data_IF_127159786926
#
_entry.id   IF_127159786926
#
_cell.length_a   1.000
_cell.length_b   1.000
_cell.length_c   1.000
_cell.angle_alpha   90.00
_cell.angle_beta   90.00
_cell.angle_gamma   90.00
#
_symmetry.space_group_name_H-M   'P 1'
#
loop_
_entity.id
_entity.type
_entity.pdbx_description
1 polymer ?
#
# COMPACT_ATOMS: atom_id res chain seq x y z
N UNK A 1 -11.70 -21.25 35.07
CA UNK A 1 -12.48 -19.98 35.35
C UNK A 1 -13.70 -20.29 34.30
N UNK A 2 -15.09 -20.27 35.46
CA UNK A 2 -16.44 -19.83 34.53
C UNK A 2 -16.50 -18.50 34.08
N UNK A 3 -17.12 -18.35 33.05
CA UNK A 3 -17.55 -17.46 32.20
C UNK A 3 -17.81 -16.19 33.24
N UNK A 4 -18.90 -16.30 34.69
CA UNK A 4 -19.06 -15.86 35.80
C UNK A 4 -17.74 -15.01 36.46
N UNK A 5 -17.17 -16.32 36.69
CA UNK A 5 -15.60 -15.34 36.78
C UNK A 5 -14.62 -14.48 36.04
N UNK A 6 -15.28 -14.60 34.77
CA UNK A 6 -14.07 -13.71 34.17
C UNK A 6 -15.07 -12.04 33.47
N UNK A 7 -16.34 -12.04 34.38
CA UNK A 7 -16.80 -11.16 34.07
C UNK A 7 -16.80 -10.10 35.45
N UNK A 8 -16.87 -10.78 36.23
CA UNK A 8 -16.81 -10.69 38.07
C UNK A 8 -14.92 -10.22 38.06
N UNK A 9 -13.89 -10.50 37.35
CA UNK A 9 -12.55 -10.08 37.63
C UNK A 9 -12.49 -8.56 36.54
N UNK A 10 -12.90 -8.82 35.43
CA UNK A 10 -13.43 -7.51 34.53
C UNK A 10 -13.76 -6.07 35.19
N UNK A 11 -14.79 -6.65 35.72
CA UNK A 11 -15.84 -5.51 36.20
C UNK A 11 -15.12 -4.83 37.66
N UNK A 12 -14.54 -5.78 38.17
CA UNK A 12 -13.54 -5.44 39.11
C UNK A 12 -12.08 -4.45 38.86
N UNK A 13 -11.78 -4.72 37.61
CA UNK A 13 -10.92 -4.51 37.36
C UNK A 13 -9.00 -5.22 37.64
N UNK A 14 -9.35 -6.48 37.69
CA UNK A 14 -8.90 -7.85 38.74
C UNK A 14 -7.85 -8.20 37.31
N UNK A 15 -6.69 -8.12 37.64
CA UNK A 15 -5.68 -9.14 36.29
C UNK A 15 -6.37 -10.18 36.53
N UNK A 16 -6.39 -10.74 35.18
CA UNK A 16 -6.75 -12.76 35.05
C UNK A 16 -5.63 -13.31 35.40
N UNK A 17 -4.96 -13.31 35.70
CA UNK A 17 -3.33 -14.02 36.24
C UNK A 17 -3.27 -14.14 37.47
N UNK A 18 -3.64 -13.02 38.35
CA UNK A 18 -2.56 -12.85 39.67
C UNK A 18 -3.46 -12.18 40.52
N UNK A 19 -4.81 -11.80 40.07
CA UNK A 19 -6.56 -11.42 40.85
C UNK A 19 -5.60 -10.19 41.78
N UNK A 20 -4.55 -9.24 41.44
CA UNK A 20 -4.46 -7.71 41.75
C UNK A 20 -5.19 -6.78 40.80
N UNK A 21 -5.58 -5.73 41.60
CA UNK A 21 -6.27 -4.43 40.68
C UNK A 21 -5.22 -3.89 40.38
N UNK A 22 -5.46 -3.02 39.06
CA UNK A 22 -5.04 -1.68 38.91
C UNK A 22 -4.02 -1.96 37.02
N UNK A 23 -4.27 -3.60 36.79
CA UNK A 23 -3.48 -4.04 35.51
C UNK A 23 -4.16 -5.53 34.78
N UNK A 24 -4.21 -5.20 33.34
CA UNK A 24 -5.05 -6.10 32.97
C UNK A 24 -3.56 -7.98 32.81
N UNK A 25 -4.32 -8.99 32.32
CA UNK A 25 -3.15 -10.40 32.12
C UNK A 25 -1.78 -9.90 31.42
N UNK A 26 -2.03 -9.56 30.22
CA UNK A 26 -1.27 -9.06 29.49
C UNK A 26 0.27 -7.85 29.88
N UNK A 27 -0.12 -6.93 31.08
CA UNK A 27 0.23 -6.04 31.53
C UNK A 27 0.89 -6.65 33.07
N UNK A 28 0.84 -8.13 33.65
CA UNK A 28 0.92 -8.73 34.99
C UNK A 28 2.43 -9.00 35.40
N UNK A 29 2.89 -7.68 36.33
CA UNK A 29 4.06 -7.96 36.42
C UNK A 29 4.87 -8.98 36.42
N UNK A 30 3.86 -9.88 37.53
CA UNK A 30 4.53 -11.49 37.77
C UNK A 30 4.42 -12.93 36.39
N UNK A 31 3.65 -12.35 35.43
CA UNK A 31 3.52 -12.79 34.11
C UNK A 31 4.67 -12.43 33.20
N UNK A 32 5.37 -10.84 33.31
CA UNK A 32 6.05 -10.17 32.51
C UNK A 32 7.67 -10.50 33.32
N UNK A 33 8.15 -11.40 33.68
CA UNK A 33 9.55 -12.18 34.41
C UNK A 33 9.61 -13.16 34.13
N UNK A 34 10.47 -13.06 33.07
CA UNK A 34 11.24 -14.14 32.41
C UNK A 34 11.73 -15.08 33.40
N UNK A 35 11.89 -16.48 33.91
CA UNK A 35 12.88 -16.30 35.28
C UNK A 35 13.73 -17.38 34.35
N UNK A 36 14.77 -16.35 33.73
CA UNK A 36 16.10 -17.06 33.55
C UNK A 36 16.56 -18.47 34.35
N UNK A 37 16.59 -19.20 33.49
CA UNK A 37 17.14 -20.51 34.04
C UNK A 37 18.68 -20.39 34.15
N UNK A 38 19.40 -19.32 34.65
CA UNK A 38 20.74 -19.96 34.92
C UNK A 38 21.18 -18.33 35.62
N UNK A 39 21.68 -18.65 36.31
CA UNK A 39 22.30 -17.34 37.60
C UNK A 39 23.33 -16.44 36.60
N UNK A 40 23.35 -15.70 35.49
CA UNK A 40 24.36 -15.04 34.73
C UNK A 40 23.60 -13.69 34.37
N UNK A 41 24.30 -12.53 35.15
CA UNK A 41 24.16 -11.23 34.25
C UNK A 41 24.13 -10.96 32.95
N UNK A 42 23.24 -12.11 32.15
CA UNK A 42 23.46 -11.94 30.39
C UNK A 42 22.54 -11.88 29.92
N UNK A 43 22.07 -10.63 29.34
CA UNK A 43 20.42 -9.90 28.71
C UNK A 43 20.51 -11.25 27.76
N UNK A 44 19.13 -11.83 27.77
CA UNK A 44 19.18 -12.64 26.70
C UNK A 44 19.00 -12.71 25.60
N UNK A 45 20.09 -12.66 24.70
CA UNK A 45 20.32 -12.48 23.16
C UNK A 45 21.06 -13.32 22.57
N UNK A 46 20.92 -14.03 21.51
CA UNK A 46 21.66 -15.08 21.27
C UNK A 46 22.77 -14.34 20.36
N UNK A 47 23.99 -14.49 21.03
CA UNK A 47 25.43 -13.95 20.45
C UNK A 47 25.37 -14.84 19.17
N UNK A 48 25.33 -13.67 18.14
CA UNK A 48 25.77 -13.78 16.81
C UNK A 48 26.74 -13.53 16.38
N UNK A 49 27.70 -14.87 16.87
CA UNK A 49 29.37 -15.04 16.51
C UNK A 49 29.27 -15.82 15.37
N UNK A 50 30.32 -15.26 14.15
CA UNK A 50 30.36 -16.07 12.84
C UNK A 50 29.57 -16.55 11.94
N UNK A 51 29.40 -15.46 10.94
CA UNK A 51 28.96 -15.69 9.82
C UNK A 51 30.18 -15.18 8.95
N UNK A 52 30.69 -16.35 8.90
CA UNK A 52 31.52 -16.67 7.83
C UNK A 52 31.33 -16.20 6.54
N UNK A 53 31.48 -15.02 5.72
CA UNK A 53 31.09 -15.11 4.21
C UNK A 53 32.13 -16.04 3.09
N UNK A 54 32.28 -17.44 2.80
CA UNK A 54 32.90 -17.89 2.12
C UNK A 54 33.19 -17.33 0.72
N UNK A 55 34.21 -16.71 0.38
CA UNK A 55 34.05 -15.78 -0.80
C UNK A 55 34.88 -17.52 -1.93
N UNK A 56 34.22 -18.01 -2.47
CA UNK A 56 34.80 -18.68 -3.78
C UNK A 56 35.07 -18.37 -4.62
N UNK A 57 36.19 -17.77 -4.70
CA UNK A 57 37.08 -17.00 -5.72
C UNK A 57 37.70 -17.76 -7.12
N UNK A 58 36.82 -18.51 -7.57
CA UNK A 58 37.08 -19.23 -8.89
C UNK A 58 35.81 -19.37 -9.60
N UNK A 59 35.05 -18.75 -9.87
CA UNK A 59 34.15 -17.66 -11.22
C UNK A 59 35.15 -17.15 -12.06
N UNK A 60 35.08 -17.96 -13.32
CA UNK A 60 35.61 -16.85 -14.65
C UNK A 60 34.77 -15.89 -14.84
N UNK A 61 35.64 -14.99 -14.72
CA UNK A 61 34.46 -13.52 -15.14
C UNK A 61 34.47 -13.51 -16.88
N UNK A 62 33.08 -13.96 -16.87
CA UNK A 62 32.46 -13.79 -17.97
C UNK A 62 32.54 -12.02 -18.49
N UNK A 63 33.42 -12.25 -19.31
CA UNK A 63 33.98 -10.80 -20.09
C UNK A 63 32.46 -10.59 -20.78
N UNK A 64 31.77 -9.83 -20.11
CA UNK A 64 30.37 -9.27 -20.66
C UNK A 64 31.16 -8.30 -22.13
N UNK A 65 30.82 -9.19 -23.44
CA UNK A 65 30.75 -8.47 -24.49
C UNK A 65 29.72 -7.26 -24.38
N UNK A 66 30.73 -6.05 -24.90
CA UNK A 66 30.49 -4.90 -24.85
C UNK A 66 29.22 -4.39 -25.11
N UNK A 67 27.85 -4.16 -24.93
CA UNK A 67 26.63 -4.28 -25.50
C UNK A 67 26.40 -3.00 -26.09
N UNK A 68 25.96 -2.72 -27.03
CA UNK A 68 26.10 -1.60 -27.98
C UNK A 68 25.39 -0.26 -27.47
N UNK A 69 25.57 0.03 -26.89
CA UNK A 69 24.59 1.76 -26.49
C UNK A 69 23.95 2.44 -27.62
N UNK A 70 23.17 1.67 -28.66
CA UNK A 70 22.50 2.32 -29.63
C UNK A 70 21.02 1.52 -30.16
N UNK A 71 20.36 1.27 -29.26
CA UNK A 71 18.82 0.40 -29.34
C UNK A 71 18.16 1.29 -28.38
N UNK A 72 17.90 2.39 -28.37
CA UNK A 72 16.66 2.85 -28.02
C UNK A 72 15.83 2.97 -29.14
N UNK A 73 14.87 2.29 -28.90
CA UNK A 73 13.54 2.00 -30.00
C UNK A 73 12.74 3.22 -29.86
N UNK A 74 13.15 4.57 -30.84
CA UNK A 74 12.15 5.71 -30.64
C UNK A 74 11.09 5.15 -31.51
N UNK A 75 9.91 5.02 -30.48
CA UNK A 75 8.44 4.59 -30.83
C UNK A 75 8.18 5.94 -31.99
N UNK A 76 8.27 5.84 -33.08
CA UNK A 76 7.64 6.66 -33.73
C UNK A 76 6.04 6.78 -33.17
N UNK A 77 5.31 7.52 -32.50
CA UNK A 77 3.97 8.15 -32.50
C UNK A 77 3.99 8.51 -34.12
N UNK A 78 3.02 7.77 -34.88
CA UNK A 78 2.49 8.75 -36.22
C UNK A 78 1.54 9.35 -35.58
N UNK A 79 1.76 10.31 -35.85
CA UNK A 79 0.69 11.32 -35.67
C UNK A 79 -0.19 11.40 -37.08
N UNK A 80 -0.59 10.86 -37.25
CA UNK A 80 -2.29 10.67 -37.95
C UNK A 80 -3.27 10.29 -37.76
N UNK A 81 -4.47 10.97 -37.15
CA UNK A 81 -5.91 10.17 -36.85
C UNK A 81 -6.29 12.39 -36.54
N UNK A 82 -5.73 13.30 -37.58
CA UNK A 82 -6.59 14.41 -36.99
C UNK A 82 -8.38 14.27 -37.92
N UNK A 83 -9.10 13.66 -37.37
CA UNK A 83 -10.06 13.11 -37.88
C UNK A 83 -11.73 13.06 -37.01
N UNK A 84 -11.77 14.22 -36.19
CA UNK A 84 -12.49 14.27 -34.78
C UNK A 84 -12.52 14.85 -33.61
N UNK A 85 -12.38 15.95 -33.35
CA UNK A 85 -13.99 16.57 -33.11
C UNK A 85 -13.53 17.76 -33.14
N UNK A 86 -14.73 18.35 -33.94
CA UNK A 86 -14.87 19.98 -33.71
C UNK A 86 -16.28 20.13 -33.21
N UNK A 87 -16.23 20.29 -31.71
CA UNK A 87 -17.73 20.03 -30.76
C UNK A 87 -17.68 21.54 -30.21
N UNK A 88 -17.39 22.33 -30.14
CA UNK A 88 -18.54 23.36 -30.10
C UNK A 88 -18.15 23.89 -28.67
N UNK A 89 -17.27 25.09 -28.26
CA UNK A 89 -17.65 25.97 -27.08
C UNK A 89 -18.50 26.49 -26.38
N UNK A 90 -19.53 25.77 -26.12
CA UNK A 90 -20.71 26.49 -25.26
C UNK A 90 -20.94 25.87 -24.00
N UNK A 91 -20.67 26.59 -22.78
CA UNK A 91 -21.30 27.04 -21.43
C UNK A 91 -20.39 25.89 -20.97
N UNK A 92 -19.32 26.60 -20.17
CA UNK A 92 -18.76 25.69 -19.24
C UNK A 92 -18.89 25.54 -17.41
N UNK A 93 -20.09 26.24 -17.75
CA UNK A 93 -21.58 25.58 -16.04
C UNK A 93 -22.14 24.65 -15.68
N UNK A 94 -22.38 24.18 -17.33
CA UNK A 94 -23.32 23.12 -16.71
C UNK A 94 -22.49 21.92 -16.59
N UNK A 95 -21.64 21.50 -17.06
CA UNK A 95 -20.69 20.71 -16.92
C UNK A 95 -19.92 20.14 -15.34
N UNK A 96 -19.73 21.15 -14.55
CA UNK A 96 -19.62 20.46 -12.97
C UNK A 96 -21.25 19.99 -12.49
N UNK A 97 -22.14 20.31 -12.93
CA UNK A 97 -23.31 19.64 -12.36
C UNK A 97 -23.24 18.10 -12.70
N UNK A 98 -22.70 17.49 -13.58
CA UNK A 98 -22.88 16.13 -13.82
C UNK A 98 -21.81 14.91 -12.57
N UNK A 99 -21.06 15.91 -12.59
CA UNK A 99 -20.10 14.89 -11.52
C UNK A 99 -20.72 14.87 -9.93
N UNK A 100 -22.10 16.12 -9.26
CA UNK A 100 -22.39 16.26 -7.88
C UNK A 100 -23.99 15.47 -7.62
N UNK A 101 -24.49 15.00 -9.36
CA UNK A 101 -25.85 14.27 -8.86
C UNK A 101 -25.56 13.33 -8.76
N UNK A 102 -26.08 12.68 -7.55
CA UNK A 102 -26.49 11.45 -7.21
C UNK A 102 -24.99 10.02 -7.09
N UNK A 103 -24.44 10.36 -5.57
CA UNK A 103 -24.16 8.89 -5.21
C UNK A 103 -24.16 7.36 -5.37
N UNK A 104 -24.53 7.05 -6.66
CA UNK A 104 -24.93 5.72 -7.16
C UNK A 104 -23.15 5.25 -8.33
N UNK A 105 -22.29 5.80 -8.34
CA UNK A 105 -20.95 5.84 -8.54
C UNK A 105 -20.22 4.75 -7.79
N UNK A 106 -20.57 4.86 -6.90
CA UNK A 106 -19.70 3.47 -6.08
C UNK A 106 -19.95 2.11 -6.28
N UNK A 107 -21.14 1.71 -6.72
CA UNK A 107 -21.30 0.55 -7.19
C UNK A 107 -21.24 -0.71 -8.04
N UNK A 108 -20.21 -0.49 -9.47
CA UNK A 108 -20.14 -1.63 -9.93
C UNK A 108 -18.70 -1.31 -10.76
N UNK A 109 -17.98 -1.61 -10.55
CA UNK A 109 -16.66 -3.23 -11.32
C UNK A 109 -15.34 -1.97 -10.98
N UNK A 110 -14.91 -2.25 -9.49
CA UNK A 110 -13.41 -2.17 -8.86
C UNK A 110 -12.78 -2.78 -10.27
N UNK A 111 -12.21 -2.27 -11.27
CA UNK A 111 -11.55 -3.53 -12.25
C UNK A 111 -10.20 -3.76 -12.19
N UNK A 112 -9.94 -3.51 -11.05
CA UNK A 112 -8.68 -4.07 -10.30
C UNK A 112 -8.21 -4.42 -8.72
N UNK A 113 -8.54 -5.33 -9.07
CA UNK A 113 -8.33 -5.98 -7.61
C UNK A 113 -6.75 -6.31 -7.94
N UNK A 114 -5.45 -5.80 -7.53
CA UNK A 114 -4.02 -5.77 -7.41
C UNK A 114 -3.99 -7.41 -7.38
N UNK A 115 -3.18 -8.22 -7.90
CA UNK A 115 -2.78 -9.76 -8.27
C UNK A 115 -2.62 -10.03 -6.99
N UNK A 116 -2.36 -9.60 -6.16
CA UNK A 116 -1.90 -9.97 -4.52
C UNK A 116 -3.15 -10.23 -3.31
N UNK A 117 -4.43 -9.50 -3.78
CA UNK A 117 -5.51 -9.89 -3.42
C UNK A 117 -6.49 -10.80 -3.96
N UNK A 118 -6.20 -11.09 -5.31
CA UNK A 118 -6.90 -12.57 -5.92
C UNK A 118 -6.22 -13.63 -5.44
N UNK A 119 -6.91 -14.52 -4.37
CA UNK A 119 -6.12 -15.71 -3.85
C UNK A 119 -6.73 -17.01 -5.34
N UNK A 120 -5.14 -17.50 -5.77
CA UNK A 120 -5.33 -18.51 -6.97
C UNK A 120 -4.71 -19.40 -6.79
N UNK A 121 -5.33 -20.43 -6.16
CA UNK A 121 -4.90 -21.92 -5.49
C UNK A 121 -3.41 -21.85 -6.75
N UNK A 122 -3.57 -22.24 -7.86
CA UNK A 122 -2.79 -22.35 -9.12
C UNK A 122 -1.29 -21.76 -8.88
N UNK A 123 -1.15 -20.52 -8.19
CA UNK A 123 0.13 -19.65 -8.16
C UNK A 123 0.96 -20.20 -7.02
N UNK A 124 2.00 -20.48 -6.83
CA UNK A 124 3.05 -20.57 -6.33
C UNK A 124 3.10 -19.71 -5.06
N UNK A 125 3.61 -20.22 -4.02
CA UNK A 125 3.66 -19.59 -2.67
C UNK A 125 4.66 -17.68 -2.65
N UNK A 126 4.36 -17.29 -2.40
CA UNK A 126 5.43 -15.88 -2.41
C UNK A 126 6.58 -16.28 -1.72
N UNK A 127 7.60 -16.13 -1.82
CA UNK A 127 8.77 -15.68 -1.38
C UNK A 127 9.02 -14.70 -0.53
N UNK A 128 8.57 -13.80 -1.01
CA UNK A 128 8.75 -12.59 0.17
C UNK A 128 7.46 -11.64 0.04
N UNK A 129 7.09 -10.65 1.24
CA UNK A 129 5.93 -10.11 1.38
C UNK A 129 6.12 -8.94 0.30
N UNK A 130 7.07 -8.27 0.08
CA UNK A 130 7.19 -7.11 -0.32
C UNK A 130 7.51 -6.08 0.51
N UNK A 131 7.24 -4.62 0.18
CA UNK A 131 6.73 -3.30 0.79
C UNK A 131 4.95 -3.30 0.79
N UNK A 132 5.18 -3.21 1.82
CA UNK A 132 3.29 -3.61 1.98
C UNK A 132 2.63 -1.70 2.31
N UNK A 133 3.34 -1.05 2.11
CA UNK A 133 2.93 0.46 2.23
C UNK A 133 2.82 0.53 0.68
N UNK A 134 3.80 0.71 -0.20
CA UNK A 134 3.43 0.45 -1.74
C UNK A 134 2.51 -0.40 -2.34
N UNK A 135 2.51 -1.37 -1.94
CA UNK A 135 1.31 -2.41 -2.70
C UNK A 135 0.11 -1.89 -2.19
N UNK A 136 -0.24 -1.42 -1.05
CA UNK A 136 -1.23 -0.55 -0.63
C UNK A 136 -1.71 0.47 -1.51
N UNK A 137 -0.43 1.55 -1.25
CA UNK A 137 -0.70 2.83 -1.63
C UNK A 137 -1.12 2.77 -3.55
N UNK A 138 -0.31 2.10 -4.04
CA UNK A 138 -0.57 2.00 -5.67
C UNK A 138 -2.07 1.46 -5.21
N UNK A 139 -2.76 0.55 -4.88
CA UNK A 139 -3.87 -0.21 -4.92
C UNK A 139 -4.83 0.65 -4.69
N UNK A 140 -4.76 1.62 -3.31
CA UNK A 140 -5.53 2.64 -3.72
C UNK A 140 -5.48 3.91 -4.29
N UNK A 141 -4.56 3.98 -4.61
CA UNK A 141 -4.83 5.47 -5.86
C UNK A 141 -5.52 4.71 -7.28
N UNK A 142 -4.91 3.45 -7.90
CA UNK A 142 -5.31 3.04 -8.71
C UNK A 142 -7.10 2.68 -8.30
N UNK A 143 -8.00 2.23 -7.53
CA UNK A 143 -9.08 1.84 -7.16
C UNK A 143 -9.91 3.02 -6.78
N UNK A 144 -8.84 4.60 -6.56
CA UNK A 144 -9.76 5.73 -6.13
C UNK A 144 -9.50 6.76 -7.24
N UNK A 145 -9.34 6.27 -8.62
CA UNK A 145 -9.80 6.58 -9.93
C UNK A 145 -11.25 6.96 -10.19
N UNK A 146 -11.40 8.43 -10.60
CA UNK A 146 -11.05 9.44 -11.33
C UNK A 146 -10.35 10.73 -10.07
N UNK A 147 -9.36 11.67 -10.45
CA UNK A 147 -8.46 12.50 -9.63
C UNK A 147 -9.25 13.70 -10.54
N UNK A 148 -9.02 14.60 -10.13
CA UNK A 148 -8.81 16.13 -10.76
C UNK A 148 -7.97 16.16 -11.96
N UNK A 149 -8.82 16.53 -13.17
CA UNK A 149 -7.80 17.04 -13.87
C UNK A 149 -7.95 15.60 -15.62
N UNK A 150 -8.70 14.29 -14.59
CA UNK A 150 -8.73 13.18 -15.47
C UNK A 150 -9.92 14.01 -16.61
N UNK A 151 -9.53 13.16 -17.71
CA UNK A 151 -10.83 13.52 -18.77
C UNK A 151 -11.68 11.76 -18.50
N UNK A 152 -13.26 12.51 -18.99
CA UNK A 152 -14.01 11.87 -18.65
C UNK A 152 -13.85 10.59 -19.55
N UNK A 153 -13.22 10.32 -20.70
CA UNK A 153 -13.09 9.03 -21.75
C UNK A 153 -12.48 8.15 -21.33
N UNK A 154 -11.55 8.26 -19.99
CA UNK A 154 -10.65 7.40 -19.61
C UNK A 154 -11.35 6.92 -17.66
N UNK A 155 -12.35 7.89 -17.23
CA UNK A 155 -13.19 7.63 -16.44
C UNK A 155 -14.22 6.85 -16.59
N UNK A 156 -14.79 6.60 -17.59
CA UNK A 156 -15.95 5.98 -18.28
C UNK A 156 -16.16 4.51 -18.44
N UNK A 157 -15.27 3.77 -18.28
CA UNK A 157 -15.40 1.96 -17.97
C UNK A 157 -14.57 1.50 -16.78
N UNK A 158 -13.11 1.89 -17.04
CA UNK A 158 -12.63 1.17 -16.26
C UNK A 158 -11.27 2.11 -15.46
N UNK A 159 -10.96 3.30 -15.63
CA UNK A 159 -10.12 3.65 -14.97
C UNK A 159 -9.13 3.56 -15.89
N UNK A 160 -7.37 4.15 -15.31
CA UNK A 160 -6.02 3.67 -16.05
C UNK A 160 -5.68 3.09 -15.74
N UNK A 161 -5.21 1.47 -15.53
CA UNK A 161 -4.56 0.41 -15.34
C UNK A 161 -3.33 0.54 -14.66
N UNK A 162 -2.35 0.28 -13.30
CA UNK A 162 -1.30 0.30 -12.95
C UNK A 162 -0.18 2.12 -13.56
N UNK A 163 -1.68 2.96 -13.61
CA UNK A 163 -1.43 4.54 -13.70
C UNK A 163 -0.47 4.98 -12.50
N UNK A 164 -0.47 4.37 -11.25
CA UNK A 164 0.36 5.08 -10.46
C UNK A 164 1.63 3.95 -10.33
N UNK A 165 2.68 4.54 -9.60
CA UNK A 165 3.60 3.54 -9.09
C UNK A 165 4.82 4.33 -7.92
N UNK A 166 4.63 3.96 -6.62
CA UNK A 166 4.97 4.19 -5.74
C UNK A 166 6.60 3.45 -5.13
N UNK A 167 7.62 4.41 -5.36
CA UNK A 167 8.55 3.61 -4.64
C UNK A 167 9.61 4.42 -3.25
N UNK A 168 9.67 3.79 -2.63
CA UNK A 168 10.09 4.19 -1.70
C UNK A 168 12.15 4.60 -1.69
N UNK A 169 11.90 6.01 -1.67
CA UNK A 169 13.23 6.74 -1.88
C UNK A 169 14.38 6.60 -0.42
N UNK A 170 14.01 6.71 0.85
CA UNK A 170 14.33 6.21 1.88
C UNK A 170 13.72 6.10 2.70
N UNK A 171 13.83 5.87 4.30
CA UNK A 171 13.12 5.72 5.37
C UNK A 171 12.36 6.37 6.03
N UNK A 172 12.41 7.96 5.44
CA UNK A 172 10.98 8.60 5.33
C UNK A 172 10.42 9.18 4.61
N UNK A 173 10.44 9.22 3.70
CA UNK A 173 9.97 9.31 2.02
C UNK A 173 9.63 8.15 1.12
N UNK A 174 8.62 8.01 0.43
CA UNK A 174 8.12 7.29 -0.72
C UNK A 174 8.08 8.67 -1.35
N UNK A 175 8.34 7.89 -2.97
CA UNK A 175 7.29 8.86 -4.15
C UNK A 175 6.53 8.20 -4.84
N UNK A 176 5.21 8.89 -5.24
CA UNK A 176 4.18 8.97 -6.19
C UNK A 176 4.51 9.20 -7.64
N UNK A 177 4.12 8.32 -8.63
CA UNK A 177 4.69 8.87 -10.32
C UNK A 177 3.19 8.40 -10.85
N UNK A 178 2.83 9.71 -10.80
CA UNK A 178 1.51 9.58 -12.01
C UNK A 178 1.81 9.36 -13.65
N UNK A 179 1.40 8.33 -14.16
CA UNK A 179 2.02 8.23 -15.50
C UNK A 179 1.28 8.79 -16.38
N UNK A 180 0.27 8.86 -16.14
CA UNK A 180 -1.07 9.25 -16.86
C UNK A 180 -0.67 11.39 -16.90
N UNK A 181 -0.48 11.56 -15.35
CA UNK A 181 -0.29 13.25 -15.17
C UNK A 181 0.96 13.84 -15.15
N UNK A 182 1.80 12.75 -15.63
CA UNK A 182 3.30 12.47 -15.42
C UNK A 182 3.54 13.53 -14.23
N UNK A 183 2.91 13.95 -12.76
CA UNK A 183 3.03 14.36 -11.55
C UNK A 183 3.84 13.27 -10.91
N UNK A 184 4.75 14.08 -10.16
CA UNK A 184 5.78 12.88 -9.27
C UNK A 184 5.67 14.20 -7.56
N UNK A 185 5.16 12.65 -7.00
CA UNK A 185 5.36 13.98 -5.42
C UNK A 185 5.43 12.75 -4.66
N UNK A 186 6.07 13.49 -3.76
CA UNK A 186 6.68 12.85 -2.48
C UNK A 186 5.93 13.24 -0.80
N UNK A 187 5.70 11.95 -0.84
CA UNK A 187 4.83 11.68 0.67
C UNK A 187 5.47 11.11 1.77
N UNK A 188 5.59 11.56 2.77
CA UNK A 188 6.38 11.30 4.37
C UNK A 188 5.92 9.60 5.07
N UNK A 189 6.70 8.98 4.77
CA UNK A 189 6.39 7.38 5.32
C UNK A 189 5.28 7.29 6.42
N UNK A 190 5.81 8.25 7.63
CA UNK A 190 4.87 8.11 8.58
C UNK A 190 2.98 8.66 8.05
N UNK A 191 2.64 9.21 6.96
CA UNK A 191 1.61 9.19 6.62
C UNK A 191 0.94 8.01 6.06
N UNK A 192 1.87 7.35 5.05
CA UNK A 192 1.66 6.08 4.35
C UNK A 192 0.83 5.08 5.96
N UNK A 193 1.62 5.10 7.21
CA UNK A 193 1.85 4.38 8.41
C UNK A 193 0.63 4.61 9.14
N UNK A 194 0.05 5.77 8.57
CA UNK A 194 -0.75 6.30 9.38
C UNK A 194 -2.20 5.52 8.86
N UNK A 195 -3.40 4.63 9.80
CA UNK A 195 -4.09 3.89 9.27
C UNK A 195 -5.34 4.84 8.83
N UNK A 196 -5.31 5.80 9.57
CA UNK A 196 -6.62 6.61 8.71
C UNK A 196 -6.19 7.39 7.91
N UNK A 197 -5.00 7.37 7.40
CA UNK A 197 -4.28 8.63 5.85
C UNK A 197 -5.20 8.32 4.70
N UNK A 198 -5.75 9.25 4.42
CA UNK A 198 -6.88 9.17 3.07
C UNK A 198 -5.84 9.98 2.05
N UNK A 199 -4.95 8.33 1.46
CA UNK A 199 -3.98 8.46 0.83
C UNK A 199 -4.83 9.41 -0.86
N UNK A 200 -5.66 8.61 -0.99
CA UNK A 200 -6.68 9.46 -2.47
C UNK A 200 -7.29 10.56 -2.30
N UNK A 201 -7.25 11.12 -1.32
CA UNK A 201 -7.69 12.02 -1.03
C UNK A 201 -6.54 13.13 -0.90
N UNK A 202 -5.63 12.61 -0.34
CA UNK A 202 -4.67 14.13 -0.18
C UNK A 202 -3.78 14.12 -1.58
N UNK A 203 -3.72 12.74 -2.43
CA UNK A 203 -2.66 13.40 -3.51
C UNK A 203 -4.25 13.70 -4.60
N UNK A 204 -5.23 13.82 -4.69
CA UNK A 204 -5.91 14.46 -5.50
C UNK A 204 -6.05 15.87 -5.31
N UNK A 205 -6.10 16.05 -3.66
CA UNK A 205 -5.91 17.62 -3.20
C UNK A 205 -4.64 17.93 -3.68
N UNK A 206 -3.13 17.11 -3.70
CA UNK A 206 -2.18 18.06 -4.18
C UNK A 206 -2.53 18.40 -6.21
N UNK A 207 -3.11 17.26 -6.77
CA UNK A 207 -3.05 17.60 -8.07
C UNK A 207 -4.43 18.47 -8.36
N UNK A 208 -5.07 18.85 -7.83
CA UNK A 208 -6.14 19.92 -8.24
C UNK A 208 -5.59 21.39 -7.50
N UNK A 209 -4.50 21.25 -6.65
CA UNK A 209 -3.80 22.43 -6.41
C UNK A 209 -3.18 23.05 -7.73
N UNK A 210 -2.53 22.17 -8.18
CA UNK A 210 -0.91 21.97 -8.95
C UNK A 210 -1.78 23.01 -10.28
N UNK A 211 -2.69 21.99 -10.76
CA UNK A 211 -3.82 22.80 -11.81
C UNK A 211 -4.88 23.82 -11.84
N UNK A 212 -4.65 24.51 -10.71
CA UNK A 212 -5.27 25.51 -9.96
C UNK A 212 -7.01 25.30 -10.24
N UNK A 213 -7.14 24.34 -9.74
CA UNK A 213 -9.19 24.00 -9.72
C UNK A 213 -9.77 23.48 -8.63
N UNK A 214 -10.55 23.95 -8.37
CA UNK A 214 -11.82 23.61 -6.96
C UNK A 214 -11.70 22.02 -6.57
N UNK A 215 -11.38 21.32 -5.96
CA UNK A 215 -11.51 20.04 -5.83
C UNK A 215 -12.36 20.12 -4.13
N UNK A 216 -14.10 19.08 -4.86
CA UNK A 216 -14.62 19.27 -4.18
C UNK A 216 -14.99 17.29 -3.81
N UNK A 217 -14.29 16.68 -5.03
CA UNK A 217 -14.61 15.11 -4.09
C UNK A 217 -14.16 14.81 -3.03
N UNK A 218 -14.94 13.36 -2.57
CA UNK A 218 -14.85 12.42 -1.59
C UNK A 218 -14.17 11.27 -1.66
N UNK A 219 -13.07 10.70 -1.86
CA UNK A 219 -12.14 10.01 -1.64
C UNK A 219 -12.21 9.31 0.24
N UNK A 220 -13.33 8.23 0.12
CA UNK A 220 -13.60 7.89 1.69
C UNK A 220 -12.33 6.68 2.11
N UNK A 221 -11.52 5.93 1.16
CA UNK A 221 -10.58 5.28 0.92
C UNK A 221 -9.09 5.76 2.20
N UNK A 222 -9.41 4.93 3.51
CA UNK A 222 -8.03 4.85 4.08
C UNK A 222 -7.15 4.11 3.94
N UNK A 223 -5.57 4.17 4.36
CA UNK A 223 -4.47 3.69 4.12
C UNK A 223 -4.75 1.80 4.85
N UNK A 224 -5.83 2.16 5.82
CA UNK A 224 -6.16 0.53 6.48
C UNK A 224 -4.69 -0.11 7.50
N UNK A 225 -4.82 -0.90 7.76
CA UNK A 225 -3.35 -1.44 8.34
C UNK A 225 -2.65 -2.58 7.12
N UNK A 226 -1.89 -1.63 6.49
CA UNK A 226 -1.57 -2.03 5.35
C UNK A 226 -0.58 -3.20 5.78
N UNK A 227 -0.08 -3.56 6.62
CA UNK A 227 0.90 -4.98 7.10
C UNK A 227 -0.09 -5.98 7.15
N UNK A 228 -0.84 -5.48 8.16
CA UNK A 228 -2.10 -6.53 8.48
C UNK A 228 -2.61 -7.30 6.98
N UNK A 229 -3.23 -6.27 6.30
CA UNK A 229 -4.01 -6.76 5.70
C UNK A 229 -2.67 -7.61 4.16
N UNK A 230 -1.60 -7.47 4.10
CA UNK A 230 -0.91 -8.01 3.00
C UNK A 230 -0.24 -9.53 3.71
N UNK A 231 0.01 -9.40 4.92
CA UNK A 231 0.34 -10.87 5.61
C UNK A 231 -1.21 -11.51 5.77
N UNK A 232 -2.67 -11.01 5.85
CA UNK A 232 -3.72 -11.87 5.88
C UNK A 232 -3.55 -12.60 4.18
N UNK A 233 -3.21 -11.90 3.30
CA UNK A 233 -3.32 -12.30 2.02
C UNK A 233 -2.09 -13.52 1.39
N UNK A 234 -0.77 -13.41 2.41
CA UNK A 234 0.19 -14.17 1.98
C UNK A 234 -0.17 -15.57 3.18
N UNK A 235 -0.86 -15.21 3.69
CA UNK A 235 -1.27 -16.57 4.81
C UNK A 235 -2.42 -17.61 4.15
N UNK A 236 -3.03 -16.73 3.35
CA UNK A 236 -3.94 -17.28 2.55
C UNK A 236 -3.79 -17.98 1.37
N UNK A 237 -2.56 -17.47 0.75
CA UNK A 237 -1.76 -18.36 -0.84
C UNK A 237 -0.97 -19.05 0.12
N UNK A 238 -1.34 -20.18 1.22
CA UNK A 238 -0.39 -20.41 1.39
C UNK A 238 1.16 -21.13 2.10
N UNK A 239 1.50 -20.91 2.88
CA UNK A 239 2.81 -21.11 3.67
C UNK A 239 3.43 -22.15 2.39
N UNK A 240 4.43 -22.70 2.46
CA UNK A 240 5.15 -22.89 1.85
C UNK A 240 4.93 -24.76 2.93
N UNK A 241 4.19 -26.01 1.83
CA UNK A 241 4.08 -27.20 2.45
C UNK A 241 5.89 -27.89 3.01
N UNK A 242 5.67 -27.74 4.19
CA UNK A 242 6.99 -28.20 4.45
C UNK A 242 7.29 -29.50 4.55
#
# INVERSE_FOLDING_TARGET
MSDEDYRNHLANGLCLYCHEKGHLARQCPKKSTVKGKTGSDKPPGMAIFNLEMGYDDDQPVEEMDSLPLASISYCNYDTSDESMYELSNKDTKERHEFFHSRNGWIGRLMPFEPEWMEFDESRPPRKQLGDALIEKAEWILDSSQPYPGDELNITSRTGVAYRFKVCKVDDKTYQIRDSYSGVCVDVPAYRLRHPQFRMARWFAHHLANELDIEFLGSYPTQMGNALEELVECLIRDGGPTM
#
